data_IF_293159434099
#
_entry.id   IF_293159434099
#
_cell.length_a   1.000
_cell.length_b   1.000
_cell.length_c   1.000
_cell.angle_alpha   90.00
_cell.angle_beta   90.00
_cell.angle_gamma   90.00
#
_symmetry.space_group_name_H-M   'P 1'
#
loop_
_entity.id
_entity.type
_entity.pdbx_description
1 polymer ?
#
# COMPACT_ATOMS: atom_id res chain seq x y z
N UNK A 1 13.07 5.65 20.81
CA UNK A 1 13.86 5.95 19.44
C UNK A 1 15.37 5.37 19.72
N UNK A 2 16.13 5.60 18.57
CA UNK A 2 17.85 5.30 18.57
C UNK A 2 18.71 6.94 18.64
N UNK A 3 19.09 6.58 19.37
CA UNK A 3 20.28 7.68 19.88
C UNK A 3 21.09 7.92 18.78
N UNK A 4 20.83 9.84 18.73
CA UNK A 4 21.58 10.01 17.85
C UNK A 4 20.58 10.70 16.42
N UNK A 5 19.74 10.29 16.59
CA UNK A 5 19.07 10.77 14.86
C UNK A 5 17.73 11.40 15.41
N UNK A 6 17.57 12.84 14.63
CA UNK A 6 16.80 13.21 14.69
C UNK A 6 15.01 12.48 14.32
N UNK A 7 14.28 12.20 15.08
CA UNK A 7 13.14 11.30 14.55
C UNK A 7 11.92 11.97 15.29
N UNK A 8 10.92 12.08 13.75
CA UNK A 8 9.89 12.13 14.00
C UNK A 8 8.78 11.61 14.20
N UNK A 9 7.81 11.32 15.22
CA UNK A 9 6.96 10.25 15.36
C UNK A 9 5.65 10.80 14.84
N UNK A 10 4.84 9.60 13.81
CA UNK A 10 3.61 10.17 13.13
C UNK A 10 2.88 9.49 13.27
N UNK A 11 1.51 9.98 13.96
CA UNK A 11 0.17 9.29 13.31
C UNK A 11 -0.78 9.56 12.57
N UNK A 12 -1.86 8.59 11.85
CA UNK A 12 -2.87 9.07 11.17
C UNK A 12 -3.56 10.28 11.40
N UNK A 13 -3.78 10.83 10.40
CA UNK A 13 -4.64 12.44 10.38
C UNK A 13 -3.39 12.96 10.27
N UNK A 14 -1.83 12.61 10.08
CA UNK A 14 -0.88 13.69 10.40
C UNK A 14 -0.25 14.41 9.10
N UNK A 15 0.08 15.06 8.86
CA UNK A 15 0.65 15.95 7.26
C UNK A 15 2.14 16.39 8.22
N UNK A 16 3.09 16.17 7.59
CA UNK A 16 4.41 16.14 7.40
C UNK A 16 5.18 17.10 6.47
N UNK A 17 5.77 18.16 6.60
CA UNK A 17 7.02 18.26 4.86
C UNK A 17 8.45 17.43 5.89
N UNK A 18 8.64 17.14 4.40
CA UNK A 18 9.96 16.75 4.58
C UNK A 18 11.16 16.79 3.13
N UNK A 19 11.68 18.03 3.26
CA UNK A 19 12.45 18.61 2.30
C UNK A 19 11.26 19.64 1.10
N UNK A 20 11.24 18.61 -0.47
CA UNK A 20 10.09 18.98 -0.92
C UNK A 20 9.04 18.69 -0.94
N UNK A 21 8.80 17.69 -0.52
CA UNK A 21 8.12 16.36 -0.44
C UNK A 21 6.93 16.71 1.16
N UNK A 22 5.51 16.17 0.85
CA UNK A 22 4.22 16.45 1.67
C UNK A 22 4.01 15.23 2.32
N UNK A 23 4.06 14.75 3.32
CA UNK A 23 3.44 13.35 3.75
C UNK A 23 2.52 13.46 4.46
N UNK A 24 1.00 12.67 3.66
CA UNK A 24 -0.03 12.54 4.97
C UNK A 24 -0.37 10.92 5.14
N UNK A 25 -0.22 10.93 6.48
CA UNK A 25 -0.30 9.59 6.93
C UNK A 25 -1.83 8.67 7.46
N UNK A 26 -1.89 7.91 7.30
CA UNK A 26 -3.51 7.55 7.21
C UNK A 26 -3.20 5.89 7.98
N UNK A 27 -4.23 5.12 8.59
CA UNK A 27 -4.67 3.80 8.85
C UNK A 27 -4.48 3.65 10.59
N UNK A 28 -3.17 3.38 10.77
CA UNK A 28 -2.79 3.00 12.39
C UNK A 28 -2.60 1.69 12.60
N UNK A 29 -3.55 0.68 12.15
CA UNK A 29 -3.12 -0.60 12.16
C UNK A 29 -3.10 -1.27 11.02
N UNK A 30 -2.11 -2.81 11.50
CA UNK A 30 -1.61 -3.60 10.04
C UNK A 30 -3.11 -4.46 9.78
N UNK A 31 -3.39 -4.83 8.53
CA UNK A 31 -4.42 -6.16 8.53
C UNK A 31 -4.40 -6.71 10.15
N UNK A 32 -5.12 -7.72 10.29
CA UNK A 32 -4.87 -8.97 11.32
C UNK A 32 -3.99 -9.89 10.80
N UNK A 33 -2.64 -10.27 11.65
CA UNK A 33 -2.15 -11.14 10.94
C UNK A 33 -2.83 -12.83 11.77
N UNK A 34 -3.46 -12.98 12.75
CA UNK A 34 -3.71 -13.74 13.69
C UNK A 34 -4.20 -13.14 14.72
N UNK A 35 -5.68 -13.91 15.40
CA UNK A 35 -6.64 -13.55 16.46
C UNK A 35 -5.36 -13.57 17.72
N UNK A 36 -4.73 -14.38 17.53
CA UNK A 36 -3.16 -14.47 18.77
C UNK A 36 -2.57 -13.28 18.93
N UNK A 37 -2.15 -12.62 18.06
CA UNK A 37 -1.27 -11.48 18.07
C UNK A 37 -2.22 -10.17 18.57
N UNK A 38 -2.03 -9.27 19.31
CA UNK A 38 -2.37 -7.86 18.91
C UNK A 38 -2.47 -7.30 17.79
N UNK A 39 -3.50 -6.14 17.01
CA UNK A 39 -3.42 -5.69 16.00
C UNK A 39 -1.87 -4.54 16.22
N UNK A 40 -1.04 -4.90 15.12
CA UNK A 40 0.13 -3.85 15.45
C UNK A 40 -0.02 -2.63 14.37
N UNK A 41 0.79 -1.82 14.67
CA UNK A 41 1.14 -0.57 14.46
C UNK A 41 1.11 -0.22 12.79
N UNK A 42 0.39 -0.11 11.98
CA UNK A 42 0.83 0.49 10.86
C UNK A 42 0.36 1.62 10.09
N UNK A 43 1.30 2.96 9.64
CA UNK A 43 0.84 4.08 9.23
C UNK A 43 0.87 3.62 7.83
N UNK A 44 -0.13 4.13 6.82
CA UNK A 44 0.26 3.96 5.26
C UNK A 44 0.39 5.67 5.34
N UNK A 45 1.31 6.23 3.94
CA UNK A 45 1.83 7.59 3.86
C UNK A 45 1.50 7.38 2.46
N UNK A 46 0.83 8.77 1.98
CA UNK A 46 0.85 9.18 0.47
C UNK A 46 2.06 10.77 0.86
N UNK A 47 2.44 10.60 -0.51
CA UNK A 47 3.72 11.16 -0.88
C UNK A 47 3.21 12.37 -1.91
N UNK A 48 3.10 13.66 -1.83
CA UNK A 48 2.64 14.52 -2.98
C UNK A 48 1.41 14.39 -3.57
N UNK A 49 0.10 13.62 -2.66
CA UNK A 49 -1.21 13.08 -2.77
C UNK A 49 -0.48 12.69 -4.16
N UNK A 50 0.44 11.89 -4.55
CA UNK A 50 0.66 11.05 -5.54
C UNK A 50 0.98 9.42 -5.41
N UNK A 51 1.76 9.16 -4.69
CA UNK A 51 1.69 7.48 -4.17
C UNK A 51 1.43 7.63 -3.01
N UNK A 52 0.31 6.26 -2.82
CA UNK A 52 -0.05 5.94 -1.44
C UNK A 52 0.76 4.46 -1.29
N UNK A 53 1.41 4.40 -0.45
CA UNK A 53 1.84 3.32 0.41
C UNK A 53 1.38 3.19 1.16
N UNK A 54 0.63 2.13 1.89
CA UNK A 54 -0.13 1.22 2.60
C UNK A 54 0.02 0.63 3.78
N UNK A 55 1.86 0.33 3.48
CA UNK A 55 2.52 -0.89 4.19
C UNK A 55 1.72 -2.36 4.02
N UNK A 56 1.45 -3.06 5.20
CA UNK A 56 0.88 -4.00 4.98
C UNK A 56 -1.06 -3.99 5.78
N UNK A 57 -1.18 -2.69 5.39
CA UNK A 57 -2.46 -2.14 6.80
C UNK A 57 -3.55 -2.03 4.70
N UNK A 58 -4.75 -2.51 5.20
CA UNK A 58 -6.32 -1.76 4.23
C UNK A 58 -6.41 -0.62 4.29
N UNK A 59 -5.83 0.20 4.70
CA UNK A 59 -6.17 1.72 5.56
C UNK A 59 -6.84 2.80 3.61
N UNK A 60 -8.22 2.66 3.52
CA UNK A 60 -8.04 3.15 2.92
C UNK A 60 -8.09 4.97 2.16
N UNK A 61 -7.24 5.67 2.06
CA UNK A 61 -7.27 7.29 2.21
C UNK A 61 -8.12 8.12 1.97
N UNK A 62 -9.51 8.31 3.03
CA UNK A 62 -10.40 9.34 2.34
C UNK A 62 -10.08 10.88 2.43
N UNK A 63 -11.12 10.80 1.25
CA UNK A 63 -11.05 12.31 0.66
C UNK A 63 -10.05 12.35 -0.27
N UNK A 64 -9.15 11.13 -0.58
CA UNK A 64 -8.20 10.71 -1.35
C UNK A 64 -8.57 10.54 -2.89
N UNK A 65 -8.16 11.42 -3.61
CA UNK A 65 -7.83 10.54 -5.20
C UNK A 65 -7.01 9.81 -5.26
N UNK A 66 -6.27 8.54 -5.14
CA UNK A 66 -4.93 8.12 -5.35
C UNK A 66 -4.21 7.95 -6.77
N UNK A 67 -3.19 9.03 -6.91
CA UNK A 67 -2.89 8.57 -8.88
C UNK A 67 -2.28 7.41 -8.27
N UNK A 68 -1.20 6.78 -7.68
CA UNK A 68 -0.58 5.49 -7.41
C UNK A 68 -0.17 4.65 -6.12
N UNK A 69 -0.58 3.31 -6.05
CA UNK A 69 -0.75 2.31 -5.17
C UNK A 69 -0.05 1.46 -5.47
N UNK A 70 0.86 1.38 -4.03
CA UNK A 70 1.30 0.33 -3.99
C UNK A 70 0.84 -0.85 -3.11
N UNK A 71 -0.27 -1.78 -3.65
CA UNK A 71 -1.00 -2.32 -3.40
C UNK A 71 -0.41 -3.75 -2.67
N UNK A 72 -0.01 -4.31 -1.06
CA UNK A 72 -0.21 -5.13 -0.64
C UNK A 72 -0.50 -6.86 -1.86
N UNK A 73 0.08 -7.54 -2.46
CA UNK A 73 -0.31 -8.38 -3.12
C UNK A 73 0.38 -9.78 -2.41
N UNK A 74 1.24 -10.06 -1.88
CA UNK A 74 1.38 -11.44 -1.06
C UNK A 74 1.46 -11.33 0.37
N UNK A 75 1.78 -11.80 1.37
CA UNK A 75 2.26 -12.14 2.71
C UNK A 75 1.79 -13.38 3.11
N UNK A 76 1.78 -13.98 4.56
CA UNK A 76 1.50 -15.38 4.90
C UNK A 76 0.38 -14.75 5.49
N UNK A 77 -0.20 -13.91 5.85
CA UNK A 77 -1.56 -13.35 6.70
C UNK A 77 -2.22 -13.29 5.65
N UNK A 78 -2.04 -12.74 4.41
CA UNK A 78 -2.93 -11.80 3.38
C UNK A 78 -4.05 -12.84 2.64
N UNK A 79 -4.77 -12.70 2.64
CA UNK A 79 -6.51 -13.23 1.70
C UNK A 79 -6.31 -12.42 0.67
N UNK A 80 -6.04 -12.96 -0.92
CA UNK A 80 -5.67 -12.04 -1.81
C UNK A 80 -7.29 -11.40 -2.13
N UNK A 81 -8.77 -12.02 -1.73
CA UNK A 81 -10.04 -11.20 -1.48
C UNK A 81 -9.89 -9.68 -1.32
N UNK A 82 -9.34 -9.53 0.14
CA UNK A 82 -9.22 -8.72 0.83
C UNK A 82 -8.47 -7.09 0.08
N UNK A 83 -7.18 -7.97 -0.40
CA UNK A 83 -6.39 -6.97 -1.08
C UNK A 83 -7.04 -6.48 -2.36
N UNK A 84 -8.12 -7.02 -3.08
CA UNK A 84 -8.90 -7.00 -4.30
C UNK A 84 -9.75 -5.56 -3.81
N UNK A 85 -10.84 -6.41 -2.48
CA UNK A 85 -11.70 -5.41 -2.41
C UNK A 85 -10.56 -3.79 -1.39
N UNK A 86 -10.03 -3.86 -1.03
CA UNK A 86 -9.12 -2.74 -1.07
C UNK A 86 -8.30 -1.84 -2.32
N UNK A 87 -8.30 -2.51 -3.26
CA UNK A 87 -8.00 -1.64 -4.93
C UNK A 87 -9.44 -1.37 -5.26
N UNK A 88 -10.42 -1.96 -5.00
CA UNK A 88 -12.01 -1.33 -5.33
C UNK A 88 -12.09 -0.14 -4.85
N UNK A 89 -11.53 -0.37 -3.68
CA UNK A 89 -12.17 0.58 -2.68
C UNK A 89 -11.32 1.88 -2.94
N UNK A 90 -10.25 1.64 -3.28
CA UNK A 90 -9.22 2.85 -2.87
C UNK A 90 -9.38 3.70 -4.68
N UNK A 91 -9.92 2.95 -5.93
CA UNK A 91 -9.61 3.11 -7.31
C UNK A 91 -9.00 3.74 -7.86
N UNK A 92 -7.50 3.60 -7.33
CA UNK A 92 -6.27 4.20 -7.78
C UNK A 92 -6.26 4.44 -9.27
N UNK A 93 -5.41 5.64 -10.12
CA UNK A 93 -5.39 5.84 -11.18
C UNK A 93 -3.81 5.01 -11.97
N UNK A 94 -3.16 4.39 -10.68
CA UNK A 94 -2.18 3.50 -11.18
C UNK A 94 -1.89 2.56 -9.89
N UNK A 95 -1.41 1.30 -9.86
CA UNK A 95 -1.62 0.06 -9.06
C UNK A 95 -0.19 -0.61 -9.50
N UNK A 96 0.99 -1.26 -8.72
CA UNK A 96 1.59 -2.12 -8.81
C UNK A 96 1.48 -2.79 -7.43
N UNK A 97 2.23 -4.09 -7.26
CA UNK A 97 2.41 -4.89 -6.47
C UNK A 97 3.16 -4.96 -5.43
N UNK A 98 2.82 -4.39 -4.01
CA UNK A 98 4.15 -5.19 -3.18
C UNK A 98 4.03 -6.28 -2.73
N UNK A 99 5.19 -6.65 -1.54
CA UNK A 99 5.28 -7.84 -0.47
C UNK A 99 5.02 -9.44 -1.42
N UNK A 100 5.14 -9.26 -2.56
CA UNK A 100 5.10 -10.53 -3.22
C UNK A 100 5.80 -11.67 -3.30
N UNK A 101 7.64 -11.77 -2.67
CA UNK A 101 8.51 -12.46 -2.53
C UNK A 101 7.99 -13.72 -1.36
N UNK A 102 6.70 -13.67 -0.74
CA UNK A 102 6.45 -15.22 -0.24
C UNK A 102 5.50 -15.75 -1.30
N UNK A 103 5.21 -15.87 -2.31
CA UNK A 103 4.57 -16.46 -3.63
C UNK A 103 5.62 -17.28 -4.05
N UNK A 104 5.52 -18.06 -4.62
CA UNK A 104 6.21 -18.50 -5.75
C UNK A 104 5.85 -17.73 -6.91
N UNK A 105 6.62 -17.93 -7.97
CA UNK A 105 6.35 -16.96 -9.28
C UNK A 105 4.99 -17.24 -9.80
N UNK A 106 4.15 -18.58 -10.05
CA UNK A 106 2.84 -18.69 -10.36
C UNK A 106 1.69 -18.09 -9.84
N UNK A 107 1.96 -18.13 -8.11
CA UNK A 107 1.05 -17.52 -7.28
C UNK A 107 0.96 -15.88 -7.33
N UNK A 108 2.61 -15.28 -7.64
CA UNK A 108 2.68 -13.88 -7.37
C UNK A 108 1.78 -13.35 -9.25
N UNK A 109 2.06 -14.34 -9.92
CA UNK A 109 1.50 -13.71 -11.57
C UNK A 109 0.00 -13.75 -11.96
N UNK A 110 -0.76 -15.32 -10.25
CA UNK A 110 -2.44 -15.20 -10.51
C UNK A 110 -2.63 -13.94 -9.23
N UNK A 111 -1.84 -13.40 -8.37
CA UNK A 111 -2.60 -12.84 -7.62
C UNK A 111 -2.24 -11.10 -8.62
N UNK A 112 -1.42 -10.85 -8.90
CA UNK A 112 -0.92 -9.57 -10.24
C UNK A 112 -2.17 -9.36 -10.99
N UNK A 113 -2.57 -10.68 -11.28
CA UNK A 113 -3.97 -10.85 -12.75
C UNK A 113 -4.82 -10.24 -11.59
N UNK A 114 -5.25 -10.62 -10.48
CA UNK A 114 -6.10 -9.80 -9.88
C UNK A 114 -6.32 -8.79 -9.34
N UNK A 115 -5.01 -7.96 -8.97
CA UNK A 115 -5.10 -6.27 -8.37
C UNK A 115 -5.17 -5.90 -9.89
N UNK A 116 -4.75 -6.24 -10.87
CA UNK A 116 -5.12 -5.97 -12.23
C UNK A 116 -6.34 -5.93 -12.89
N UNK A 117 -7.10 -6.35 -12.61
CA UNK A 117 -8.67 -6.47 -13.22
C UNK A 117 -9.19 -5.52 -11.75
N UNK A 118 -9.01 -5.69 -10.69
CA UNK A 118 -9.69 -4.62 -9.93
C UNK A 118 -9.50 -3.28 -10.24
N UNK A 119 -8.30 -2.77 -10.29
CA UNK A 119 -7.66 -1.44 -10.84
C UNK A 119 -8.51 -1.36 -11.54
N UNK A 120 -8.69 -1.95 -13.16
CA UNK A 120 -8.39 -1.74 -14.40
C UNK A 120 -10.58 -2.17 -14.07
N UNK A 121 -11.22 -2.40 -13.21
CA UNK A 121 -12.46 -1.72 -12.93
C UNK A 121 -13.10 -0.02 -12.50
N UNK A 122 -11.90 0.33 -12.01
CA UNK A 122 -12.61 2.07 -12.10
C UNK A 122 -11.49 2.77 -13.03
N UNK A 123 -11.30 2.25 -14.74
CA UNK A 123 -10.45 2.89 -15.34
C UNK A 123 -9.19 3.40 -15.27
N UNK A 124 -8.10 2.67 -14.11
CA UNK A 124 -7.12 2.66 -13.76
C UNK A 124 -5.90 1.42 -14.40
N UNK A 125 -4.34 1.80 -14.30
CA UNK A 125 -3.87 0.94 -14.98
C UNK A 125 -2.74 0.02 -14.24
N UNK A 126 -2.73 -1.60 -14.20
CA UNK A 126 -1.90 -2.02 -12.92
C UNK A 126 -0.30 -2.45 -14.02
N UNK A 127 0.74 -1.82 -13.50
CA UNK A 127 1.62 -1.85 -13.52
C UNK A 127 2.58 -3.53 -13.06
N UNK A 128 3.19 -4.17 -13.50
CA UNK A 128 4.27 -5.39 -13.46
C UNK A 128 5.77 -4.82 -12.98
N UNK A 129 5.85 -4.67 -11.89
CA UNK A 129 7.43 -3.87 -11.49
C UNK A 129 8.06 -5.35 -10.86
N UNK A 130 9.02 -5.65 -11.12
CA UNK A 130 9.97 -6.72 -10.83
C UNK A 130 11.14 -5.86 -9.93
N UNK A 131 11.37 -6.46 -9.20
CA UNK A 131 12.84 -5.77 -8.18
C UNK A 131 13.62 -5.25 -9.28
N UNK A 132 13.98 -4.17 -9.27
CA UNK A 132 14.86 -2.96 -9.72
C UNK A 132 13.98 -1.96 -10.82
N UNK A 133 13.15 -2.75 -11.51
CA UNK A 133 11.99 -2.25 -12.05
C UNK A 133 11.52 -0.94 -11.84
N UNK A 134 11.33 0.50 -12.44
CA UNK A 134 10.91 2.02 -12.15
C UNK A 134 9.33 2.24 -13.03
N UNK A 135 8.42 3.17 -12.18
CA UNK A 135 7.78 3.76 -12.79
C UNK A 135 8.06 5.61 -12.53
N UNK A 136 8.05 5.90 -13.89
CA UNK A 136 7.57 7.26 -13.65
C UNK A 136 6.53 7.93 -13.60
N UNK A 137 6.26 8.60 -12.20
CA UNK A 137 4.11 9.06 -12.20
C UNK A 137 4.65 10.48 -12.06
#
# INVERSE_FOLDING_TARGET
AAEGYEITEVAPGDTVTAGDFTLRFFGGVHAEIHSSIPLIDNVGVLVDDELYYPGDSYAVPEGVEVGTLAAPLGAPWLKIGEAIDFVLAVKPRRAFGTHDMTLSVIGANMHRGRLKWATEQNGGEFFELDPGDDLEV
#
